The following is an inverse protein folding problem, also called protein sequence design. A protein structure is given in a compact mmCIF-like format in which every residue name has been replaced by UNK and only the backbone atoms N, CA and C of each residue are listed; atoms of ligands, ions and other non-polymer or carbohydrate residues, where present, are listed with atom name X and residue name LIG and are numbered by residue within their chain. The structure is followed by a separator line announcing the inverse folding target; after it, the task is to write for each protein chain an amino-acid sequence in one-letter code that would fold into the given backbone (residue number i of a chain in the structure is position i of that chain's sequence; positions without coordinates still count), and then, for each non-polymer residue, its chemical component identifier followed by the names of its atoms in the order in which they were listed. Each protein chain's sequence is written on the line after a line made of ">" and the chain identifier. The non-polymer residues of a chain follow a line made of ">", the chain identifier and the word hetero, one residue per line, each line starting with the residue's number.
data_IF_667079687251
#
_entry.id   IF_667079687251
#
_cell.length_a   1.000
_cell.length_b   1.000
_cell.length_c   1.000
_cell.angle_alpha   90.00
_cell.angle_beta   90.00
_cell.angle_gamma   90.00
#
_symmetry.space_group_name_H-M   'P 1'
#
loop_
_entity.id
_entity.type
_entity.pdbx_description
1 polymer ?
#
# COMPACT_ATOMS: atom_id res chain seq x y z
N UNK A 1 36.14 1.36 -12.29
CA UNK A 1 35.11 -0.18 -12.48
C UNK A 1 33.50 0.27 -12.75
N UNK A 2 33.10 1.44 -11.89
CA UNK A 2 31.62 1.97 -11.48
C UNK A 2 31.00 2.73 -13.44
N UNK A 3 32.23 3.37 -13.56
CA UNK A 3 32.31 4.33 -14.62
C UNK A 3 31.90 3.79 -15.94
N UNK A 4 32.46 2.95 -16.21
CA UNK A 4 32.07 2.23 -17.72
C UNK A 4 31.24 0.69 -17.60
N UNK A 5 30.72 0.40 -16.31
CA UNK A 5 29.75 -0.63 -15.97
C UNK A 5 28.10 -0.26 -16.41
N UNK A 6 27.64 -1.11 -17.38
CA UNK A 6 26.16 -0.60 -17.81
C UNK A 6 25.67 -2.14 -17.38
N UNK A 7 24.72 -2.02 -15.99
CA UNK A 7 23.54 -3.03 -15.95
C UNK A 7 22.37 -2.79 -16.02
N UNK A 8 21.81 -1.99 -17.21
CA UNK A 8 20.69 -1.53 -17.97
C UNK A 8 19.56 -3.07 -18.66
N UNK A 9 18.79 -3.36 -17.96
CA UNK A 9 18.39 -4.28 -18.44
C UNK A 9 17.23 -4.08 -19.76
N UNK A 10 16.94 -3.07 -19.69
CA UNK A 10 16.03 -1.99 -21.10
C UNK A 10 17.37 -1.76 -22.39
N UNK A 11 17.67 -2.66 -22.76
CA UNK A 11 19.04 -2.42 -23.81
C UNK A 11 18.33 -1.68 -25.20
N UNK A 12 17.14 -2.24 -25.40
CA UNK A 12 16.11 -2.00 -26.67
C UNK A 12 15.32 -0.87 -26.71
N UNK A 13 15.38 -0.03 -25.39
CA UNK A 13 14.15 0.81 -25.62
C UNK A 13 14.63 2.53 -24.81
N UNK A 14 16.36 2.46 -24.98
CA UNK A 14 16.95 3.66 -24.92
C UNK A 14 17.14 4.86 -25.77
N UNK A 15 16.27 5.95 -25.45
CA UNK A 15 16.03 7.17 -26.46
C UNK A 15 17.51 7.41 -26.27
N UNK A 16 18.19 7.84 -27.54
CA UNK A 16 19.48 9.01 -27.55
C UNK A 16 20.94 8.40 -26.84
N UNK A 17 21.62 7.43 -27.14
CA UNK A 17 22.80 6.85 -26.74
C UNK A 17 23.08 6.68 -25.37
N UNK A 18 22.26 7.54 -24.44
CA UNK A 18 21.79 7.19 -23.00
C UNK A 18 22.68 5.55 -22.32
N UNK A 19 23.83 5.17 -21.35
CA UNK A 19 23.68 3.93 -20.84
C UNK A 19 23.26 3.11 -20.15
N UNK A 20 21.95 4.21 -19.70
CA UNK A 20 20.90 3.63 -18.70
C UNK A 20 19.85 4.36 -18.26
N UNK A 21 18.82 3.60 -18.66
CA UNK A 21 17.37 4.20 -18.95
C UNK A 21 16.87 4.85 -17.64
N UNK A 22 17.15 4.69 -16.83
CA UNK A 22 16.82 5.03 -15.10
C UNK A 22 15.65 4.55 -14.64
N UNK A 23 14.98 4.01 -15.10
CA UNK A 23 13.64 3.07 -14.76
C UNK A 23 13.35 1.44 -14.79
N UNK A 24 14.20 0.89 -15.25
CA UNK A 24 14.72 -0.32 -15.04
C UNK A 24 14.87 -0.98 -13.84
N UNK A 25 14.51 -1.73 -13.18
CA UNK A 25 14.79 -2.89 -11.88
C UNK A 25 16.49 -2.52 -11.56
N UNK A 26 17.11 -2.92 -12.89
CA UNK A 26 18.92 -2.54 -12.23
C UNK A 26 19.44 -1.45 -12.81
N UNK A 27 18.74 -0.69 -12.99
CA UNK A 27 18.75 1.09 -12.70
C UNK A 27 18.61 1.41 -11.39
N UNK A 28 17.23 1.23 -11.30
CA UNK A 28 17.08 1.23 -10.02
C UNK A 28 17.60 1.17 -8.34
N UNK A 29 18.35 -0.42 -8.55
CA UNK A 29 18.93 -0.93 -7.55
C UNK A 29 20.31 -0.55 -7.71
N UNK A 30 20.83 -0.51 -9.17
CA UNK A 30 22.04 0.40 -9.19
C UNK A 30 22.18 1.95 -8.40
N UNK A 31 21.27 2.48 -8.68
CA UNK A 31 21.18 3.97 -7.67
C UNK A 31 21.35 4.04 -6.75
N UNK A 32 20.51 3.11 -6.12
CA UNK A 32 20.00 3.06 -4.64
C UNK A 32 20.98 2.47 -3.68
N UNK A 33 22.27 1.44 -5.07
CA UNK A 33 23.52 0.74 -4.68
C UNK A 33 24.81 1.58 -4.71
N UNK A 34 24.67 2.88 -5.73
CA UNK A 34 25.97 3.86 -5.73
C UNK A 34 25.69 5.01 -4.70
N UNK A 35 24.51 5.43 -4.15
CA UNK A 35 24.14 6.24 -3.23
C UNK A 35 24.70 5.43 -1.51
N UNK A 36 23.99 4.58 -1.82
CA UNK A 36 24.04 3.66 -0.23
C UNK A 36 25.91 3.42 -0.37
N UNK A 37 26.38 3.46 -1.36
CA UNK A 37 28.31 3.20 -1.23
C UNK A 37 28.90 4.47 -0.97
N UNK A 38 27.96 5.53 -0.87
CA UNK A 38 28.50 7.13 -1.03
C UNK A 38 29.49 7.39 -2.41
N UNK A 39 28.97 6.46 -3.79
CA UNK A 39 29.76 7.14 -4.76
C UNK A 39 29.27 7.37 -5.98
N UNK A 40 28.15 8.38 -5.58
CA UNK A 40 27.52 8.81 -6.54
C UNK A 40 28.02 10.17 -7.57
N UNK A 41 29.06 10.59 -7.22
CA UNK A 41 30.57 11.18 -7.49
C UNK A 41 31.12 10.54 -8.57
N UNK A 42 31.20 9.27 -9.07
CA UNK A 42 32.18 9.05 -9.59
C UNK A 42 30.82 7.84 -10.50
N UNK A 43 29.18 8.12 -10.60
CA UNK A 43 28.26 7.45 -11.49
C UNK A 43 28.78 8.43 -12.39
N UNK A 44 29.24 8.31 -13.15
CA UNK A 44 29.68 9.17 -15.13
C UNK A 44 28.34 8.39 -15.65
N UNK A 45 27.53 7.52 -15.68
CA UNK A 45 26.30 6.66 -16.18
C UNK A 45 25.22 7.89 -16.61
N UNK A 46 25.19 8.02 -17.84
CA UNK A 46 24.22 8.88 -18.36
C UNK A 46 22.98 7.91 -18.26
N UNK A 47 21.85 8.82 -17.38
CA UNK A 47 20.43 8.35 -17.24
C UNK A 47 19.50 8.87 -18.34
N UNK A 48 18.70 8.21 -18.96
CA UNK A 48 17.53 8.76 -19.45
C UNK A 48 16.43 9.34 -19.01
N UNK A 49 16.39 8.73 -17.79
CA UNK A 49 15.75 9.67 -16.60
C UNK A 49 15.68 9.64 -15.51
N UNK A 50 15.65 10.41 -14.72
CA UNK A 50 15.83 11.21 -13.29
C UNK A 50 14.95 10.34 -12.43
N UNK A 51 14.66 9.42 -11.69
CA UNK A 51 13.62 9.01 -11.14
C UNK A 51 13.22 9.69 -9.80
N UNK A 52 14.38 10.90 -9.42
CA UNK A 52 14.41 11.17 -8.19
C UNK A 52 13.85 11.97 -8.27
N UNK A 53 13.46 13.08 -9.68
CA UNK A 53 13.01 14.22 -10.09
C UNK A 53 12.04 14.28 -10.44
N UNK A 54 12.00 12.79 -11.10
CA UNK A 54 10.40 12.48 -11.92
C UNK A 54 10.46 11.00 -12.32
N UNK A 55 9.26 10.51 -12.20
CA UNK A 55 9.55 9.22 -12.36
C UNK A 55 8.18 8.89 -13.40
N UNK A 56 8.61 8.17 -14.52
CA UNK A 56 8.23 8.38 -15.98
C UNK A 56 6.95 7.85 -16.36
N UNK A 57 6.53 6.42 -15.51
CA UNK A 57 5.16 5.64 -15.75
C UNK A 57 4.91 5.06 -14.23
N UNK A 58 3.62 4.39 -13.93
CA UNK A 58 3.17 3.49 -13.08
C UNK A 58 4.19 2.45 -12.85
N UNK A 59 4.46 1.44 -13.59
CA UNK A 59 5.41 0.54 -13.33
C UNK A 59 6.85 1.15 -12.36
N UNK A 60 7.46 1.87 -13.15
CA UNK A 60 8.52 2.92 -12.44
C UNK A 60 8.20 2.90 -10.96
N UNK A 61 7.09 3.36 -10.53
CA UNK A 61 6.54 3.83 -9.66
C UNK A 61 6.47 3.00 -8.69
N UNK A 62 5.88 1.90 -9.19
CA UNK A 62 5.33 0.39 -8.16
C UNK A 62 6.56 -0.05 -7.96
N UNK A 63 7.48 -0.31 -8.93
CA UNK A 63 8.95 -0.71 -8.49
C UNK A 63 9.63 -0.08 -7.04
N UNK A 64 9.65 1.46 -7.56
CA UNK A 64 10.25 2.14 -6.45
C UNK A 64 9.22 2.07 -5.08
N UNK A 65 8.10 2.06 -5.42
CA UNK A 65 7.43 1.54 -3.98
C UNK A 65 7.64 0.38 -3.92
N UNK A 66 7.78 -0.85 -4.15
CA UNK A 66 8.25 -2.26 -4.18
C UNK A 66 9.79 -1.94 -3.21
N UNK A 67 10.62 -1.46 -3.81
CA UNK A 67 11.88 -1.24 -3.26
C UNK A 67 11.70 -1.21 -2.16
N UNK A 68 11.22 0.47 -1.98
CA UNK A 68 11.30 0.85 -0.44
C UNK A 68 10.34 0.40 0.47
N UNK A 69 9.60 -0.53 0.20
CA UNK A 69 8.26 -0.83 1.16
C UNK A 69 9.06 -2.68 1.69
N UNK A 70 9.40 -3.00 0.88
CA UNK A 70 10.77 -4.06 1.52
C UNK A 70 12.01 -3.74 2.01
N UNK A 71 12.09 -2.53 1.69
CA UNK A 71 13.11 -2.00 2.85
C UNK A 71 12.72 -2.00 3.90
N UNK A 72 11.52 -1.52 4.20
CA UNK A 72 10.94 -1.08 5.77
C UNK A 72 10.70 -2.03 6.05
N UNK A 73 10.74 -3.35 5.79
CA UNK A 73 10.73 -5.15 6.53
C UNK A 73 9.42 -4.73 7.15
N UNK A 74 8.37 -4.45 6.88
CA UNK A 74 6.90 -4.22 6.86
C UNK A 74 6.65 -5.67 7.33
N UNK A 75 6.41 -5.49 8.47
CA UNK A 75 5.13 -6.92 9.48
C UNK A 75 6.24 -7.76 9.98
N UNK A 76 8.09 -7.33 9.63
CA UNK A 76 8.97 -8.52 10.20
C UNK A 76 9.64 -7.54 11.33
N UNK A 77 9.45 -8.22 12.72
CA UNK A 77 10.59 -7.51 13.59
C UNK A 77 11.60 -8.19 14.01
N UNK A 78 11.26 -9.50 13.94
CA UNK A 78 12.48 -10.65 13.91
C UNK A 78 12.81 -11.51 12.59
N UNK A 79 13.74 -12.44 13.10
CA UNK A 79 13.97 -13.75 12.28
C UNK A 79 12.90 -14.31 11.85
N UNK A 80 11.85 -14.83 12.69
CA UNK A 80 10.65 -15.76 13.10
C UNK A 80 9.70 -14.87 12.37
N UNK A 81 9.79 -13.60 12.48
CA UNK A 81 8.41 -13.02 11.50
C UNK A 81 9.26 -13.06 9.56
N UNK A 82 10.42 -13.23 9.66
CA UNK A 82 10.71 -13.01 8.28
C UNK A 82 9.97 -14.40 7.76
N UNK A 83 11.14 -15.50 8.68
CA UNK A 83 10.83 -16.88 7.88
C UNK A 83 9.03 -17.26 7.90
N UNK A 84 7.96 -16.56 8.89
CA UNK A 84 6.83 -16.84 8.36
C UNK A 84 6.49 -16.06 7.49
N UNK A 85 6.70 -15.12 7.53
CA UNK A 85 6.22 -14.27 5.88
C UNK A 85 6.61 -14.76 4.17
N UNK A 86 7.91 -14.95 4.73
CA UNK A 86 8.28 -15.91 3.38
C UNK A 86 8.72 -17.22 3.42
N UNK A 87 7.82 -18.05 3.89
CA UNK A 87 8.05 -19.39 3.97
C UNK A 87 8.62 -20.19 3.02
N UNK A 88 7.37 -20.39 2.04
CA UNK A 88 7.72 -20.80 0.60
C UNK A 88 8.17 -20.26 0.52
N UNK A 89 9.29 -18.99 -0.77
CA UNK A 89 9.97 -18.83 -1.17
C UNK A 89 11.30 -19.08 -0.41
N UNK A 90 11.47 -19.41 1.04
CA UNK A 90 12.78 -20.03 1.37
C UNK A 90 12.69 -21.25 1.65
N UNK A 91 11.64 -22.24 1.75
CA UNK A 91 11.91 -23.74 1.31
C UNK A 91 12.12 -23.55 -0.01
N UNK A 92 12.23 -23.12 -1.21
CA UNK A 92 12.31 -23.04 -2.42
C UNK A 92 13.97 -22.70 -3.05
N UNK A 93 14.03 -21.93 -1.60
CA UNK A 93 16.03 -21.37 -1.68
C UNK A 93 16.65 -22.40 -0.75
N UNK A 94 16.34 -22.88 0.24
CA UNK A 94 17.59 -23.09 1.53
C UNK A 94 18.44 -24.52 0.87
N UNK A 95 17.81 -25.23 -0.36
CA UNK A 95 18.76 -26.36 -0.36
C UNK A 95 19.58 -25.77 -1.38
N UNK A 96 19.39 -24.59 -2.22
CA UNK A 96 20.71 -24.33 -3.00
C UNK A 96 21.35 -23.03 -2.43
N UNK A 97 21.51 -22.74 -0.79
CA UNK A 97 22.29 -22.10 -0.38
C UNK A 97 23.71 -23.07 0.20
N UNK A 98 24.63 -22.12 0.14
CA UNK A 98 25.71 -22.97 0.83
C UNK A 98 26.01 -23.47 2.20
N UNK A 99 26.55 -24.59 2.45
CA UNK A 99 26.60 -24.97 4.00
C UNK A 99 25.77 -25.91 4.27
N UNK A 100 25.69 -26.39 5.45
CA UNK A 100 25.02 -27.62 5.45
C UNK A 100 23.98 -27.51 6.80
N UNK A 101 24.28 -26.66 7.46
CA UNK A 101 23.04 -26.23 8.67
C UNK A 101 21.89 -25.18 8.11
N UNK A 102 20.61 -25.70 7.74
CA UNK A 102 19.47 -24.84 7.73
C UNK A 102 19.25 -23.79 8.07
N UNK A 103 19.54 -23.84 9.71
CA UNK A 103 19.40 -22.51 10.47
C UNK A 103 20.37 -21.52 10.24
N UNK A 104 21.72 -21.87 10.33
CA UNK A 104 22.81 -20.97 9.78
C UNK A 104 22.92 -20.34 8.45
N UNK A 105 22.08 -20.98 6.88
CA UNK A 105 21.69 -20.17 6.00
C UNK A 105 20.19 -19.74 5.64
N UNK A 106 19.57 -19.89 7.01
CA UNK A 106 18.58 -18.81 7.16
C UNK A 106 18.35 -18.03 7.17
N UNK A 107 19.58 -17.84 8.55
CA UNK A 107 20.51 -16.64 9.03
C UNK A 107 20.93 -15.58 8.15
N UNK A 108 21.87 -15.97 7.27
CA UNK A 108 22.68 -15.69 5.98
C UNK A 108 21.46 -14.74 5.19
N UNK A 109 20.19 -15.81 5.16
CA UNK A 109 19.67 -14.96 4.31
C UNK A 109 18.67 -13.92 4.64
N UNK A 110 18.37 -13.71 5.97
CA UNK A 110 17.92 -12.83 7.14
C UNK A 110 18.81 -11.62 7.01
N UNK A 111 20.15 -11.66 7.48
CA UNK A 111 21.19 -11.06 7.63
C UNK A 111 21.63 -10.16 6.03
N UNK A 112 21.16 -10.67 4.80
CA UNK A 112 21.25 -10.09 3.55
C UNK A 112 19.80 -9.19 3.54
N UNK A 113 18.97 -9.88 3.38
CA UNK A 113 17.07 -8.83 3.95
C UNK A 113 17.64 -7.61 4.49
N UNK A 114 17.76 -7.81 5.88
CA UNK A 114 18.60 -6.74 6.90
C UNK A 114 19.72 -5.88 6.17
N UNK A 115 20.21 -6.07 5.81
CA UNK A 115 21.75 -5.15 4.63
C UNK A 115 20.89 -4.50 3.92
N UNK A 116 20.33 -5.02 3.05
CA UNK A 116 19.83 -4.77 1.78
C UNK A 116 18.34 -3.68 2.20
N UNK A 117 17.89 -3.57 3.25
CA UNK A 117 16.94 -2.90 4.05
C UNK A 117 17.39 -1.31 4.59
N UNK A 118 18.67 -1.27 5.07
CA UNK A 118 19.71 -0.28 5.80
C UNK A 118 20.12 0.18 4.21
N UNK A 119 20.65 -0.47 3.48
CA UNK A 119 21.47 0.58 2.43
C UNK A 119 19.89 1.15 1.18
N UNK A 120 19.34 0.42 1.25
CA UNK A 120 18.11 1.09 0.61
C UNK A 120 17.61 2.46 1.60
N UNK A 121 17.17 2.49 2.47
CA UNK A 121 16.53 3.50 3.46
C UNK A 121 17.62 4.62 3.36
N UNK A 122 19.08 4.35 3.48
CA UNK A 122 20.40 4.85 3.92
C UNK A 122 20.04 6.02 2.39
N UNK A 123 20.61 5.06 1.17
CA UNK A 123 20.51 5.77 0.09
C UNK A 123 19.14 7.15 -0.52
N UNK A 124 18.21 6.32 0.33
CA UNK A 124 17.10 6.46 0.02
C UNK A 124 16.73 8.33 0.87
N UNK A 125 17.78 7.88 1.94
CA UNK A 125 17.78 9.48 2.67
C UNK A 125 18.76 10.35 2.01
N UNK A 126 20.24 9.86 1.22
CA UNK A 126 20.74 10.87 0.58
C UNK A 126 20.56 11.25 -0.34
N UNK A 127 19.78 10.40 -1.09
CA UNK A 127 18.96 11.03 -2.09
C UNK A 127 17.97 12.05 -2.03
N UNK A 128 17.38 12.12 -0.91
CA UNK A 128 16.53 12.93 -0.51
C UNK A 128 17.21 14.08 0.40
N UNK A 129 18.27 14.27 0.87
CA UNK A 129 19.26 15.34 1.29
C UNK A 129 19.41 15.84 -0.08
N UNK A 130 20.11 15.28 -0.81
CA UNK A 130 21.16 16.07 -1.98
C UNK A 130 20.03 16.65 -2.75
N UNK A 131 18.51 16.85 -2.89
CA UNK A 131 17.73 16.93 -4.32
C UNK A 131 16.66 17.75 -3.39
N UNK A 132 16.36 17.35 -2.51
CA UNK A 132 15.14 18.39 -1.75
C UNK A 132 15.71 19.75 -1.35
N UNK A 133 15.19 21.00 -2.02
CA UNK A 133 15.09 22.09 -1.67
C UNK A 133 13.76 22.65 -1.11
N UNK A 134 14.06 22.72 -0.03
CA UNK A 134 13.46 23.45 1.01
C UNK A 134 12.72 24.96 0.64
N UNK A 135 12.79 25.34 -0.09
CA UNK A 135 12.53 26.24 -1.10
C UNK A 135 11.70 26.28 -1.87
N UNK A 136 11.44 25.38 -2.57
CA UNK A 136 10.91 24.49 -3.54
C UNK A 136 9.76 23.65 -3.42
N UNK A 137 8.87 23.73 -4.27
CA UNK A 137 7.81 22.67 -3.74
C UNK A 137 8.39 21.31 -4.75
N UNK A 138 8.04 20.63 -3.90
CA UNK A 138 8.37 19.14 -3.78
C UNK A 138 7.87 18.63 -5.60
N UNK A 139 8.52 18.17 -6.32
CA UNK A 139 8.21 17.16 -7.74
C UNK A 139 7.26 16.65 -7.42
N UNK A 140 5.70 16.51 -8.52
CA UNK A 140 5.51 15.78 -8.28
C UNK A 140 5.66 14.19 -8.55
N UNK A 141 4.92 13.09 -9.18
CA UNK A 141 5.72 12.07 -9.51
C UNK A 141 7.11 11.62 -9.36
N UNK A 142 7.36 11.90 -8.39
CA UNK A 142 8.67 11.76 -7.63
C UNK A 142 9.32 11.19 -6.88
N UNK A 143 10.67 10.12 -6.80
CA UNK A 143 10.81 9.84 -5.48
C UNK A 143 10.59 10.67 -4.47
N UNK A 144 11.08 11.51 -3.84
CA UNK A 144 11.16 13.06 -3.17
C UNK A 144 9.53 13.12 -2.77
N UNK A 145 8.64 13.11 -3.75
CA UNK A 145 7.01 12.94 -3.31
C UNK A 145 6.92 12.02 -2.91
N UNK A 146 7.50 10.76 -3.44
CA UNK A 146 7.06 8.99 -2.47
C UNK A 146 7.82 8.89 -1.16
N UNK A 147 8.95 9.82 -1.33
CA UNK A 147 9.63 9.76 0.70
C UNK A 147 8.85 10.88 1.17
N UNK A 148 8.55 11.85 0.77
CA UNK A 148 7.95 13.08 1.62
C UNK A 148 6.59 12.54 2.41
N UNK A 149 5.74 11.92 1.58
CA UNK A 149 4.45 11.38 1.74
C UNK A 149 4.30 9.99 2.48
N UNK A 150 5.70 9.27 2.76
CA UNK A 150 5.96 8.10 3.12
C UNK A 150 4.67 7.20 2.15
N UNK A 151 4.84 6.92 1.10
CA UNK A 151 3.64 6.18 0.49
C UNK A 151 4.02 4.55 0.56
N UNK A 152 4.96 4.62 0.63
CA UNK A 152 5.71 3.23 0.93
C UNK A 152 5.57 2.72 1.97
N UNK A 153 5.32 3.01 2.89
CA UNK A 153 4.44 2.91 4.53
C UNK A 153 3.42 2.49 4.46
N UNK A 154 2.38 2.55 3.91
CA UNK A 154 0.85 2.51 3.16
C UNK A 154 0.73 1.30 2.83
N UNK A 155 -0.26 0.47 3.14
CA UNK A 155 0.26 -1.14 2.37
C UNK A 155 -0.82 -0.98 1.15
N UNK A 156 -0.91 -1.79 0.19
CA UNK A 156 -1.77 -1.96 -0.73
C UNK A 156 -3.45 -1.68 -0.37
N UNK A 157 -3.91 -2.52 1.02
CA UNK A 157 -5.03 -2.38 1.51
C UNK A 157 -5.23 -0.79 1.88
N UNK A 158 -4.44 -0.05 2.22
CA UNK A 158 -4.58 0.97 2.92
C UNK A 158 -4.54 2.33 1.24
N UNK A 159 -3.58 2.08 0.22
CA UNK A 159 -4.22 2.58 -1.19
C UNK A 159 -5.34 2.47 -1.49
N UNK A 160 -6.14 0.94 -1.77
CA UNK A 160 -7.40 0.60 -1.98
C UNK A 160 -8.29 1.59 -1.20
N UNK A 161 -8.21 1.62 -0.15
CA UNK A 161 -8.98 2.43 0.81
C UNK A 161 -9.16 3.80 0.98
N UNK A 162 -7.57 4.72 0.15
CA UNK A 162 -7.47 5.69 -0.11
C UNK A 162 -8.27 6.07 -1.85
N UNK A 163 -8.26 5.05 -2.53
CA UNK A 163 -8.83 5.36 -4.02
C UNK A 163 -10.28 4.84 -3.57
N UNK A 164 -11.07 4.08 -2.91
CA UNK A 164 -12.53 3.69 -2.53
C UNK A 164 -12.72 5.36 -1.88
N UNK A 165 -12.33 5.85 -0.92
CA UNK A 165 -12.39 6.85 -0.66
C UNK A 165 -12.52 8.25 -1.19
N UNK A 166 -11.56 8.37 -1.72
CA UNK A 166 -11.70 9.64 -2.77
C UNK A 166 -12.60 9.45 -4.21
N UNK A 167 -13.20 8.38 -4.44
CA UNK A 167 -14.25 7.92 -5.17
C UNK A 167 -15.57 8.31 -4.80
N UNK A 168 -15.82 7.95 -3.16
CA UNK A 168 -16.82 7.65 -2.95
C UNK A 168 -17.33 9.22 -2.20
N UNK A 169 -16.49 9.89 -1.61
CA UNK A 169 -16.26 11.27 -1.17
C UNK A 169 -16.64 12.37 -2.41
N UNK A 170 -16.50 11.69 -3.52
CA UNK A 170 -16.95 12.54 -5.09
C UNK A 170 -18.51 12.04 -5.60
N UNK A 171 -18.61 11.09 -5.40
CA UNK A 171 -19.92 10.29 -6.03
C UNK A 171 -21.31 10.54 -4.48
N UNK A 172 -21.08 10.21 -3.35
CA UNK A 172 -21.81 10.19 -2.96
C UNK A 172 -22.83 10.98 -2.58
N UNK A 173 -21.86 12.56 -2.22
CA UNK A 173 -22.91 13.74 -2.26
C UNK A 173 -23.84 14.54 -3.39
N UNK A 174 -23.48 13.67 -4.46
CA UNK A 174 -24.28 14.21 -6.01
C UNK A 174 -25.27 13.04 -6.09
N UNK A 175 -24.88 11.70 -5.65
CA UNK A 175 -26.07 10.87 -6.13
C UNK A 175 -27.21 10.98 -4.58
N UNK A 176 -26.93 11.30 -3.71
CA UNK A 176 -27.79 11.22 -2.62
C UNK A 176 -28.40 12.86 -1.96
N UNK A 177 -27.68 13.46 -3.55
CA UNK A 177 -28.13 14.90 -3.09
C UNK A 177 -29.64 15.57 -3.02
N UNK A 178 -30.83 14.30 -3.72
CA UNK A 178 -31.94 14.56 -3.70
C UNK A 178 -32.87 13.65 -3.31
N UNK A 179 -32.33 12.20 -3.04
CA UNK A 179 -32.84 11.23 -2.73
C UNK A 179 -32.03 10.69 -1.74
N UNK A 180 -31.82 10.30 -0.29
CA UNK A 180 -31.14 9.67 0.34
C UNK A 180 -31.71 8.45 0.30
N UNK A 181 -30.76 7.50 0.64
CA UNK A 181 -30.72 6.10 0.61
C UNK A 181 -31.98 5.59 1.96
N UNK A 182 -33.11 4.75 1.21
CA UNK A 182 -33.85 4.12 1.67
C UNK A 182 -33.73 2.86 3.21
N UNK A 183 -32.50 2.49 2.66
CA UNK A 183 -32.53 1.38 3.68
C UNK A 183 -30.97 1.23 3.43
N UNK A 184 -30.45 0.58 4.61
CA UNK A 184 -28.88 -0.23 4.61
C UNK A 184 -28.82 -0.79 3.02
N UNK A 185 -29.58 -1.50 2.64
CA UNK A 185 -29.39 -2.50 1.78
C UNK A 185 -29.95 -1.54 0.53
N UNK A 186 -30.38 -0.47 0.95
CA UNK A 186 -30.53 0.48 -0.41
C UNK A 186 -29.05 1.34 -0.55
N UNK A 187 -28.43 1.40 0.41
CA UNK A 187 -27.08 2.44 0.25
C UNK A 187 -26.20 1.24 -0.29
N UNK A 188 -26.18 -0.12 0.09
CA UNK A 188 -25.46 -1.15 -0.37
C UNK A 188 -25.76 -1.72 -1.66
N UNK A 189 -26.35 -1.69 -2.30
CA UNK A 189 -26.59 -1.15 -3.74
C UNK A 189 -25.94 -0.40 -4.37
N UNK A 190 -26.12 1.32 -4.49
CA UNK A 190 -25.77 2.24 -4.89
C UNK A 190 -24.25 2.50 -4.45
N UNK A 191 -23.69 1.91 -3.79
CA UNK A 191 -22.41 1.88 -3.20
C UNK A 191 -22.04 0.91 -4.25
N UNK A 192 -22.40 -0.35 -4.47
CA UNK A 192 -22.48 -1.26 -5.28
C UNK A 192 -21.66 -0.64 -6.68
N UNK A 193 -22.82 -0.14 -7.12
CA UNK A 193 -23.29 0.88 -8.11
C UNK A 193 -21.91 1.17 -8.81
N UNK A 194 -21.55 2.56 -8.05
CA UNK A 194 -20.19 2.85 -7.40
C UNK A 194 -18.86 2.28 -8.10
N UNK A 195 -18.81 1.21 -6.88
CA UNK A 195 -17.52 0.43 -7.68
C UNK A 195 -17.33 -0.43 -8.45
N UNK A 196 -17.97 -1.14 -8.79
CA UNK A 196 -18.20 -1.94 -10.19
C UNK A 196 -17.97 -1.21 -11.41
N UNK A 197 -18.01 0.32 -11.42
CA UNK A 197 -18.15 1.25 -12.97
C UNK A 197 -16.78 1.57 -12.74
N UNK A 198 -16.03 1.77 -11.64
CA UNK A 198 -14.79 2.24 -11.95
C UNK A 198 -13.96 0.71 -12.01
N UNK A 199 -13.84 -0.07 -11.48
CA UNK A 199 -13.28 -1.25 -11.45
C UNK A 199 -13.95 -2.51 -11.86
N UNK A 200 -13.44 -2.96 -12.58
CA UNK A 200 -14.39 -4.30 -13.08
C UNK A 200 -13.88 -5.42 -12.28
N UNK A 201 -13.18 -5.33 -10.95
CA UNK A 201 -12.91 -6.28 -10.21
C UNK A 201 -13.57 -6.21 -8.41
N UNK A 202 -14.55 -5.23 -8.36
CA UNK A 202 -15.59 -5.66 -6.94
C UNK A 202 -16.61 -6.95 -7.25
N UNK A 203 -16.41 -7.59 -6.28
CA UNK A 203 -17.51 -8.80 -6.36
C UNK A 203 -18.26 -8.47 -4.80
N UNK A 204 -19.80 -8.99 -5.03
CA UNK A 204 -20.93 -8.66 -4.00
C UNK A 204 -20.74 -9.58 -3.44
N UNK A 205 -21.02 -9.57 -1.88
CA UNK A 205 -21.40 -11.10 -1.23
C UNK A 205 -20.24 -12.10 -1.48
N UNK A 206 -19.14 -11.93 -2.26
CA UNK A 206 -18.37 -12.79 -2.12
C UNK A 206 -17.10 -12.17 -2.13
N UNK A 207 -15.71 -13.27 -1.74
CA UNK A 207 -15.96 -14.36 -1.10
C UNK A 207 -16.93 -14.80 0.02
N UNK A 208 -17.42 -15.66 0.15
CA UNK A 208 -18.08 -16.02 1.66
C UNK A 208 -16.91 -16.15 2.60
N UNK A 209 -16.48 -15.96 3.80
CA UNK A 209 -15.26 -16.36 4.18
C UNK A 209 -15.35 -17.30 5.34
N UNK A 210 -14.95 -18.22 5.17
CA UNK A 210 -15.32 -19.74 6.17
C UNK A 210 -14.25 -19.53 7.13
N UNK A 211 -14.66 -19.86 8.32
CA UNK A 211 -13.26 -19.43 9.46
C UNK A 211 -14.34 -20.55 10.34
N UNK A 212 -13.59 -21.77 10.58
CA UNK A 212 -14.21 -22.75 11.68
C UNK A 212 -15.65 -23.52 11.13
N UNK A 213 -16.57 -23.07 12.14
CA UNK A 213 -18.12 -23.05 11.67
C UNK A 213 -18.90 -22.12 11.67
N UNK A 214 -17.99 -20.50 11.65
CA UNK A 214 -18.87 -19.64 11.20
C UNK A 214 -18.35 -18.69 9.54
N UNK A 215 -19.59 -18.45 9.01
CA UNK A 215 -19.35 -17.48 7.69
C UNK A 215 -19.38 -16.38 7.60
N UNK A 216 -18.43 -15.76 7.15
CA UNK A 216 -18.59 -14.46 7.34
C UNK A 216 -19.20 -13.85 5.76
N UNK A 217 -19.85 -13.14 5.39
CA UNK A 217 -20.38 -12.32 4.40
C UNK A 217 -20.38 -11.00 4.57
N UNK A 218 -19.53 -10.44 3.89
CA UNK A 218 -19.00 -9.24 3.26
C UNK A 218 -20.00 -8.24 2.61
N UNK A 219 -20.41 -7.00 2.80
CA UNK A 219 -21.29 -6.66 1.35
C UNK A 219 -20.34 -6.22 0.59
N UNK A 220 -19.02 -5.91 0.53
CA UNK A 220 -18.24 -5.84 -0.56
C UNK A 220 -16.71 -6.18 -0.72
N UNK A 221 -16.37 -7.23 -1.47
CA UNK A 221 -14.65 -7.71 -1.75
C UNK A 221 -14.13 -7.32 -2.50
N UNK A 222 -12.78 -7.01 -2.42
CA UNK A 222 -11.75 -6.90 -3.39
C UNK A 222 -10.79 -7.45 -3.08
N UNK A 223 -10.41 -9.01 -3.62
CA UNK A 223 -8.95 -9.71 -2.87
C UNK A 223 -9.07 -9.63 -1.40
N UNK A 224 -7.96 -9.11 -0.50
CA UNK A 224 -8.02 -9.04 1.12
C UNK A 224 -8.70 -7.90 1.39
N UNK A 225 -9.64 -6.71 1.21
CA UNK A 225 -9.86 -5.61 1.24
C UNK A 225 -11.29 -6.41 1.51
N UNK A 226 -12.19 -6.45 2.43
CA UNK A 226 -13.56 -6.48 2.75
C UNK A 226 -14.32 -5.02 2.82
N UNK A 227 -15.51 -4.77 2.60
CA UNK A 227 -16.63 -3.70 2.93
C UNK A 227 -17.67 -3.87 3.20
N UNK A 228 -17.86 -3.07 4.22
CA UNK A 228 -19.44 -2.73 5.09
C UNK A 228 -20.03 -1.79 4.53
N UNK A 229 -21.04 -1.43 4.76
CA UNK A 229 -21.91 -0.30 4.51
C UNK A 229 -22.68 -0.45 5.95
N UNK A 230 -22.80 0.73 6.85
CA UNK A 230 -23.33 1.14 7.96
C UNK A 230 -24.40 2.74 7.56
N UNK A 231 -25.83 2.44 7.75
CA UNK A 231 -26.91 3.48 7.36
C UNK A 231 -27.14 4.42 8.62
N UNK A 232 -27.09 5.50 8.76
CA UNK A 232 -27.17 6.25 10.12
C UNK A 232 -28.36 7.53 9.85
N UNK A 233 -29.79 6.61 9.85
CA UNK A 233 -30.59 7.47 9.76
C UNK A 233 -31.68 7.81 11.15
N UNK A 234 -32.74 8.49 10.43
CA UNK A 234 -33.53 9.08 11.43
C UNK A 234 -33.90 8.32 12.90
N UNK A 235 -34.16 7.23 12.58
CA UNK A 235 -34.00 6.29 14.05
C UNK A 235 -32.77 5.37 14.48
N UNK A 236 -31.84 5.70 13.66
CA UNK A 236 -30.90 5.19 14.14
C UNK A 236 -30.13 5.95 14.97
N UNK A 237 -29.51 5.21 15.79
CA UNK A 237 -28.65 6.17 16.96
C UNK A 237 -26.99 5.51 16.76
N UNK A 238 -26.03 6.64 16.78
CA UNK A 238 -24.52 5.84 16.39
C UNK A 238 -24.15 4.62 17.19
N UNK A 239 -25.09 4.40 17.90
CA UNK A 239 -24.60 3.48 18.88
C UNK A 239 -24.81 1.78 18.15
N UNK A 240 -25.98 1.90 17.57
CA UNK A 240 -26.44 0.74 16.84
C UNK A 240 -25.49 0.66 15.55
N UNK A 241 -25.16 1.51 14.59
CA UNK A 241 -23.97 1.38 14.40
C UNK A 241 -21.88 1.31 14.70
N UNK A 242 -21.64 1.44 16.14
CA UNK A 242 -20.97 1.55 16.56
C UNK A 242 -21.19 -0.11 17.17
N UNK A 243 -21.99 -0.74 17.80
CA UNK A 243 -21.81 -2.11 17.84
C UNK A 243 -22.00 -2.98 16.55
N UNK A 244 -22.37 -2.98 15.32
CA UNK A 244 -22.16 -3.68 14.34
C UNK A 244 -20.97 -3.76 13.41
N UNK A 245 -20.25 -2.58 13.77
CA UNK A 245 -18.83 -2.30 13.67
C UNK A 245 -17.82 -2.92 14.36
N UNK A 246 -18.26 -3.14 15.08
CA UNK A 246 -17.67 -3.92 16.70
C UNK A 246 -18.02 -5.68 16.25
N UNK A 247 -18.99 -5.80 16.16
CA UNK A 247 -19.41 -6.86 15.73
C UNK A 247 -18.68 -7.79 14.78
N UNK A 248 -18.54 -6.78 13.52
CA UNK A 248 -17.77 -7.48 12.52
C UNK A 248 -16.25 -7.40 12.34
N UNK A 249 -15.67 -6.63 12.85
CA UNK A 249 -14.39 -6.24 13.73
C UNK A 249 -13.80 -7.39 14.34
N UNK A 250 -14.88 -8.01 15.05
CA UNK A 250 -14.13 -9.84 15.57
C UNK A 250 -14.64 -10.80 14.84
N UNK A 251 -15.49 -11.12 14.20
CA UNK A 251 -15.55 -12.34 13.08
C UNK A 251 -14.68 -11.94 11.81
N UNK A 252 -13.94 -11.00 11.33
CA UNK A 252 -13.31 -10.49 10.74
C UNK A 252 -11.98 -11.08 10.30
N UNK A 253 -10.78 -12.12 10.05
CA UNK A 253 -9.80 -12.16 10.05
C UNK A 253 -8.77 -11.00 10.29
N UNK A 254 -7.60 -11.29 10.47
CA UNK A 254 -6.90 -9.95 10.85
C UNK A 254 -5.62 -9.77 9.37
N UNK A 255 -5.95 -11.08 8.47
CA UNK A 255 -5.13 -11.56 7.34
C UNK A 255 -6.06 -10.57 6.35
N UNK A 256 -7.43 -9.97 6.20
CA UNK A 256 -8.14 -9.23 5.97
C UNK A 256 -8.11 -7.77 6.20
N UNK A 257 -8.44 -6.92 5.38
CA UNK A 257 -8.22 -5.65 5.41
C UNK A 257 -10.42 -4.85 5.49
N UNK A 258 -10.44 -4.70 6.44
CA UNK A 258 -12.15 -3.48 6.58
C UNK A 258 -12.28 -2.67 6.51
N UNK A 259 -13.27 -1.81 5.68
CA UNK A 259 -13.36 -0.88 5.33
C UNK A 259 -14.57 -0.35 5.72
N UNK A 260 -15.21 0.00 6.67
CA UNK A 260 -16.19 0.81 6.69
C UNK A 260 -16.96 2.05 6.54
N UNK A 261 -17.80 2.07 5.41
CA UNK A 261 -18.60 3.49 5.01
C UNK A 261 -19.95 3.27 5.72
N UNK A 262 -19.63 5.02 6.49
CA UNK A 262 -20.24 5.21 6.99
C UNK A 262 -21.13 6.42 6.42
N UNK A 263 -22.63 6.39 6.34
CA UNK A 263 -23.26 7.36 5.65
C UNK A 263 -24.50 7.90 7.20
N UNK A 264 -24.21 9.58 7.26
CA UNK A 264 -24.92 10.13 8.27
C UNK A 264 -24.78 11.57 7.74
N UNK A 265 -26.06 11.43 7.16
CA UNK A 265 -26.47 12.95 6.46
C UNK A 265 -27.30 13.86 7.30
N UNK A 266 -27.48 13.15 8.82
CA UNK A 266 -28.46 13.81 9.84
C UNK A 266 -27.40 14.54 11.14
N UNK A 267 -26.04 14.21 10.82
CA UNK A 267 -25.23 14.74 11.84
C UNK A 267 -24.87 13.98 12.70
N UNK A 268 -25.61 13.02 12.70
CA UNK A 268 -25.84 12.30 14.46
C UNK A 268 -24.11 11.94 15.23
N UNK A 269 -23.04 11.66 14.46
CA UNK A 269 -21.85 11.62 15.01
C UNK A 269 -21.28 12.81 15.39
N UNK A 270 -20.99 13.17 16.77
CA UNK A 270 -20.66 14.60 16.74
C UNK A 270 -19.18 14.80 16.85
N UNK A 271 -18.44 13.85 16.64
CA UNK A 271 -17.09 13.81 16.62
C UNK A 271 -16.70 12.89 15.71
N UNK A 272 -16.23 12.82 14.31
CA UNK A 272 -16.03 12.13 13.47
C UNK A 272 -14.56 11.19 13.96
N UNK A 273 -13.76 12.12 14.00
CA UNK A 273 -12.40 11.76 14.57
C UNK A 273 -12.13 10.73 15.35
N UNK A 274 -12.82 11.03 16.73
CA UNK A 274 -12.94 10.23 18.03
C UNK A 274 -13.45 9.31 17.12
N UNK A 275 -14.76 8.88 16.79
CA UNK A 275 -15.85 7.83 16.17
C UNK A 275 -14.77 7.28 15.61
N UNK A 276 -13.98 7.37 14.09
CA UNK A 276 -13.03 6.62 13.36
C UNK A 276 -11.65 6.17 14.45
N UNK A 277 -11.38 7.17 15.52
CA UNK A 277 -10.43 6.52 16.19
C UNK A 277 -10.59 5.24 17.06
N UNK A 278 -11.75 5.61 17.42
CA UNK A 278 -12.10 4.02 18.63
C UNK A 278 -11.77 2.95 17.62
N UNK A 279 -12.05 3.11 16.13
CA UNK A 279 -11.85 1.65 15.55
C UNK A 279 -10.68 0.84 15.16
N UNK A 280 -10.17 2.51 14.61
CA UNK A 280 -8.88 2.01 13.53
C UNK A 280 -7.47 1.71 14.51
N UNK A 281 -8.00 2.07 15.83
CA UNK A 281 -6.84 1.76 16.92
C UNK A 281 -7.12 0.55 17.46
N UNK A 282 -8.03 -0.26 17.51
CA UNK A 282 -8.58 -1.27 18.15
C UNK A 282 -8.08 -2.40 17.29
N UNK A 283 -7.73 -2.46 15.86
CA UNK A 283 -7.61 -3.25 14.50
C UNK A 283 -6.81 -2.49 13.65
N UNK A 284 -5.58 -3.37 13.57
CA UNK A 284 -4.75 -3.11 12.18
C UNK A 284 -5.67 -3.54 11.11
N UNK A 285 -5.75 -3.04 9.72
CA UNK A 285 -6.29 -2.85 8.64
C UNK A 285 -7.64 -2.75 8.71
N UNK A 286 -7.85 -2.03 9.83
CA UNK A 286 -9.52 -1.48 10.13
C UNK A 286 -9.45 -0.11 9.71
N UNK A 287 -10.38 0.59 8.84
CA UNK A 287 -10.53 2.07 8.09
C UNK A 287 -12.35 1.94 8.37
N UNK A 288 -12.41 3.60 9.29
CA UNK A 288 -13.72 4.10 9.00
C UNK A 288 -13.63 5.24 8.12
N UNK A 289 -14.91 5.36 7.09
CA UNK A 289 -14.88 6.49 6.45
C UNK A 289 -16.02 6.83 6.81
N UNK A 290 -16.71 8.72 7.26
CA UNK A 290 -17.72 8.79 7.23
C UNK A 290 -17.79 10.00 5.61
N UNK A 291 -19.46 9.29 5.37
CA UNK A 291 -19.97 10.69 4.36
C UNK A 291 -21.17 10.85 4.77
N UNK A 292 -21.71 11.67 4.12
CA UNK A 292 -22.95 13.18 3.66
C UNK A 292 -23.84 13.21 2.81
#
# INVERSE_FOLDING_TARGET
>A
MIENAVSCSSTRNKPGGASHCGYCSQCIDRRFAIYSAELEAYDEGVYTEDFINHIPDSETKQRLYGTLRLACMEGIRNQADFREKFLNELDDLIDYIPGDNPDDKLSDVYDLFCRYGDSILYAAKRMQMKYEDLSSQIPKDSLLEMLASRAYKKTPIEHKVIEIDNLLKKTIPILFKREEPKSENDLNDKVQAILINESTKFEREYPPIRFGITTYNPDHSQDDLLIETKFIRKNTTPSVATSGIAEDMTKVPKAYGLLFIVYDPERKIDDDDTFIRDFESRREGCYVRIYR
#
